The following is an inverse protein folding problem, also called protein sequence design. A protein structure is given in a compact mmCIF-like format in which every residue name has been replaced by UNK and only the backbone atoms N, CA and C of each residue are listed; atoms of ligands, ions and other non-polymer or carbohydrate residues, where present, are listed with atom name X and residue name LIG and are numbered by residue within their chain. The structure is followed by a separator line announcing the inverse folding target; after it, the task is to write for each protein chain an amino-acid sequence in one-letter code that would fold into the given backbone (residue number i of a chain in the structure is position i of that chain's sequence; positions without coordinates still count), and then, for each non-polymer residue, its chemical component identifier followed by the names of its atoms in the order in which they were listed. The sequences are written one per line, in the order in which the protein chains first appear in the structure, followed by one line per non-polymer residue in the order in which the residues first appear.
data_IF_802916180341
#
_entry.id   IF_802916180341
#
_cell.length_a   1.000
_cell.length_b   1.000
_cell.length_c   1.000
_cell.angle_alpha   90.00
_cell.angle_beta   90.00
_cell.angle_gamma   90.00
#
_symmetry.space_group_name_H-M   'P 1'
#
loop_
_entity.id
_entity.type
_entity.pdbx_description
1 polymer ?
#
# COMPACT_ATOMS: atom_id res chain seq x y z
N UNK A 1 -5.89 14.90 -0.52
CA UNK A 1 -5.42 13.55 -1.01
C UNK A 1 -6.18 12.69 -0.58
N UNK A 2 -7.18 12.04 -1.77
CA UNK A 2 -7.50 10.95 -1.29
C UNK A 2 -7.79 9.84 -2.79
N UNK A 3 -6.79 10.25 -3.60
CA UNK A 3 -6.82 8.76 -4.27
C UNK A 3 -5.41 8.56 -3.61
N UNK A 4 -5.58 6.70 -3.51
CA UNK A 4 -6.34 5.84 -4.26
C UNK A 4 -7.53 5.23 -3.27
N UNK A 5 -8.04 5.86 -2.93
CA UNK A 5 -9.27 5.37 -1.79
C UNK A 5 -10.58 5.85 -2.48
N UNK A 6 -10.70 6.76 -3.44
CA UNK A 6 -12.20 7.61 -3.03
C UNK A 6 -13.18 6.57 -4.60
N UNK A 7 -12.13 5.59 -5.08
CA UNK A 7 -13.35 4.67 -5.82
C UNK A 7 -13.44 3.28 -5.47
N UNK A 8 -13.25 3.04 -4.64
CA UNK A 8 -13.74 1.73 -3.40
C UNK A 8 -15.38 1.78 -4.56
N UNK A 9 -15.27 0.92 -5.21
CA UNK A 9 -16.42 0.32 -5.46
C UNK A 9 -17.23 -0.61 -4.47
N UNK A 10 -17.72 -0.36 -3.54
CA UNK A 10 -18.22 -1.06 -2.45
C UNK A 10 -19.48 -1.77 -3.02
N UNK A 11 -20.38 -1.36 -4.25
CA UNK A 11 -21.72 -2.05 -4.50
C UNK A 11 -20.96 -2.81 -5.61
N UNK A 12 -19.51 -3.10 -5.77
CA UNK A 12 -19.42 -4.16 -6.86
C UNK A 12 -18.84 -5.28 -5.62
N UNK A 13 -18.43 -5.19 -4.77
CA UNK A 13 -18.14 -5.57 -3.42
C UNK A 13 -19.24 -6.57 -3.23
N UNK A 14 -19.99 -5.49 -2.43
CA UNK A 14 -21.80 -6.50 -1.71
C UNK A 14 -22.26 -7.26 -2.92
N UNK A 15 -22.35 -6.82 -4.37
CA UNK A 15 -23.06 -7.80 -5.53
C UNK A 15 -21.93 -9.17 -5.73
N UNK A 16 -20.47 -9.21 -5.62
CA UNK A 16 -20.07 -10.03 -5.99
C UNK A 16 -19.81 -11.12 -5.04
N UNK A 17 -19.78 -10.50 -3.45
CA UNK A 17 -20.15 -11.25 -2.07
C UNK A 17 -21.61 -11.94 -2.38
N UNK A 18 -22.43 -11.40 -2.25
CA UNK A 18 -24.12 -12.01 -2.91
C UNK A 18 -24.07 -13.14 -4.55
N UNK A 19 -23.29 -13.09 -5.04
CA UNK A 19 -22.99 -13.79 -6.05
C UNK A 19 -22.45 -15.37 -5.80
N UNK A 20 -21.34 -15.19 -5.43
CA UNK A 20 -20.91 -16.22 -4.33
C UNK A 20 -21.75 -16.97 -3.53
N UNK A 21 -22.27 -16.20 -2.72
CA UNK A 21 -22.99 -17.09 -1.42
C UNK A 21 -24.38 -17.62 -2.11
N UNK A 22 -24.39 -17.20 -3.35
CA UNK A 22 -26.01 -17.60 -3.89
C UNK A 22 -25.85 -18.14 -5.48
N UNK A 23 -25.16 -19.58 -5.77
CA UNK A 23 -25.08 -20.28 -6.39
C UNK A 23 -26.23 -19.95 -7.44
N UNK A 24 -25.89 -19.02 -8.74
CA UNK A 24 -26.90 -19.20 -10.03
C UNK A 24 -25.49 -19.69 -11.23
N UNK A 25 -26.10 -20.25 -11.52
CA UNK A 25 -25.37 -20.79 -12.55
C UNK A 25 -24.80 -20.18 -13.91
N UNK A 26 -24.17 -18.59 -13.29
CA UNK A 26 -22.96 -18.09 -14.02
C UNK A 26 -21.93 -18.56 -13.18
N UNK A 27 -21.44 -19.48 -13.97
CA UNK A 27 -19.91 -19.62 -14.03
C UNK A 27 -18.90 -18.59 -14.36
N UNK A 28 -19.36 -17.16 -13.53
CA UNK A 28 -17.80 -16.61 -13.94
C UNK A 28 -16.85 -16.72 -13.41
N UNK A 29 -15.92 -17.31 -14.56
CA UNK A 29 -14.59 -17.88 -14.51
C UNK A 29 -13.77 -16.68 -14.60
N UNK A 30 -14.07 -15.82 -13.12
CA UNK A 30 -12.90 -14.86 -12.27
C UNK A 30 -11.71 -15.65 -12.13
N UNK A 31 -10.44 -15.22 -12.85
CA UNK A 31 -9.12 -15.72 -12.10
C UNK A 31 -9.23 -15.27 -10.71
N UNK A 32 -9.09 -16.22 -10.15
CA UNK A 32 -8.67 -16.82 -8.22
C UNK A 32 -7.43 -17.19 -8.04
N UNK A 33 -6.61 -16.49 -6.94
CA UNK A 33 -5.60 -17.58 -7.05
C UNK A 33 -5.50 -17.68 -5.51
N UNK A 34 -4.83 -18.51 -4.80
CA UNK A 34 -4.71 -18.61 -3.31
C UNK A 34 -3.21 -18.15 -2.99
N UNK A 35 -3.68 -16.88 -1.87
CA UNK A 35 -2.20 -16.55 -1.29
C UNK A 35 -2.46 -16.42 0.31
N UNK A 36 -1.37 -17.38 0.56
CA UNK A 36 -1.55 -17.68 2.57
C UNK A 36 -2.96 -17.70 2.74
N UNK A 37 -3.26 -19.14 1.67
CA UNK A 37 -4.74 -19.66 2.59
C UNK A 37 -5.86 -18.76 2.17
N UNK A 38 -5.76 -17.61 1.87
CA UNK A 38 -6.90 -16.98 1.34
C UNK A 38 -6.99 -16.89 -0.10
N UNK A 39 -8.38 -16.84 -0.46
CA UNK A 39 -8.74 -16.50 -1.90
C UNK A 39 -8.77 -14.99 -2.23
N UNK A 40 -8.13 -14.95 -3.03
CA UNK A 40 -8.20 -13.55 -3.97
C UNK A 40 -8.27 -13.32 -5.38
N UNK A 41 -9.33 -12.70 -5.58
CA UNK A 41 -10.33 -12.24 -6.90
C UNK A 41 -9.35 -11.48 -7.86
N UNK A 42 -7.81 -11.60 -8.90
CA UNK A 42 -7.55 -11.26 -9.08
C UNK A 42 -7.54 -9.45 -9.81
N UNK A 43 -9.18 -9.54 -10.69
CA UNK A 43 -9.81 -8.30 -11.19
C UNK A 43 -9.93 -7.33 -10.27
N UNK A 44 -10.23 -7.87 -8.81
CA UNK A 44 -10.24 -6.72 -7.55
C UNK A 44 -9.04 -6.23 -7.95
N UNK A 45 -8.07 -6.30 -7.99
CA UNK A 45 -6.79 -6.12 -7.42
C UNK A 45 -5.97 -5.25 -8.56
N UNK A 46 -6.48 -5.01 -9.99
CA UNK A 46 -6.39 -4.08 -11.05
C UNK A 46 -6.74 -2.63 -10.60
N UNK A 47 -6.01 -2.10 -11.25
CA UNK A 47 -6.00 -0.21 -11.43
C UNK A 47 -5.64 -0.07 -12.55
N UNK A 48 -6.28 1.18 -13.08
CA UNK A 48 -6.16 1.79 -14.23
C UNK A 48 -6.32 0.77 -15.43
N UNK A 49 -7.35 0.35 -15.10
CA UNK A 49 -7.97 -1.07 -16.55
C UNK A 49 -8.44 0.09 -17.77
N UNK A 50 -7.83 -0.42 -18.93
CA UNK A 50 -8.21 0.16 -19.91
C UNK A 50 -9.40 -0.98 -20.68
N UNK A 51 -10.49 -0.45 -21.16
CA UNK A 51 -11.33 -1.36 -21.79
C UNK A 51 -11.31 -0.89 -23.00
N UNK A 52 -11.59 -2.24 -23.77
CA UNK A 52 -11.92 -1.80 -25.46
C UNK A 52 -13.22 -1.44 -25.47
N UNK A 53 -13.71 -1.17 -25.98
CA UNK A 53 -15.07 0.07 -26.29
C UNK A 53 -15.91 -1.25 -27.06
N UNK A 54 -15.85 -1.72 -28.20
CA UNK A 54 -16.49 -2.75 -28.55
C UNK A 54 -16.95 -4.03 -27.81
N UNK A 55 -16.25 -4.18 -27.47
CA UNK A 55 -16.32 -5.82 -26.56
C UNK A 55 -16.49 -5.81 -25.40
N UNK A 56 -16.54 -4.55 -24.66
CA UNK A 56 -15.90 -4.46 -23.32
C UNK A 56 -15.02 -5.46 -22.02
N UNK A 57 -14.45 -5.57 -23.43
CA UNK A 57 -13.05 -6.78 -22.52
C UNK A 57 -11.96 -5.89 -22.19
N UNK A 58 -11.20 -6.44 -21.02
CA UNK A 58 -10.26 -6.02 -20.49
C UNK A 58 -8.85 -5.93 -21.51
N UNK A 59 -8.27 -5.12 -21.65
CA UNK A 59 -7.25 -5.04 -22.81
C UNK A 59 -5.88 -4.62 -21.65
N UNK A 60 -6.17 -3.93 -21.02
CA UNK A 60 -4.63 -3.42 -20.15
C UNK A 60 -5.04 -3.07 -19.26
N UNK A 61 -4.35 -2.95 -18.06
CA UNK A 61 -3.86 -2.48 -17.04
C UNK A 61 -2.67 -1.50 -16.29
N UNK A 62 -2.91 -1.14 -14.99
CA UNK A 62 -1.40 -0.10 -15.25
C UNK A 62 -1.32 -0.45 -13.59
N UNK A 63 -1.78 -0.83 -13.08
CA UNK A 63 -1.20 -1.58 -11.43
C UNK A 63 -1.37 -2.33 -11.16
N UNK A 64 -1.18 -3.03 -10.15
CA UNK A 64 -1.87 -4.35 -9.30
C UNK A 64 -1.90 -3.71 -7.76
N UNK A 65 -2.88 -3.75 -6.72
CA UNK A 65 -2.22 -3.68 -5.85
C UNK A 65 -3.13 -5.14 -4.69
N UNK A 66 -2.03 -5.58 -3.92
CA UNK A 66 -2.15 -6.85 -3.01
C UNK A 66 -2.50 -6.21 -1.77
N UNK A 67 -3.09 -6.42 -0.98
CA UNK A 67 -3.46 -6.16 0.65
C UNK A 67 -3.16 -7.71 1.28
N UNK A 68 -2.42 -7.41 1.86
CA UNK A 68 -2.54 -8.46 3.16
C UNK A 68 -2.56 -8.44 4.67
N UNK A 69 -3.29 -8.94 5.00
CA UNK A 69 -3.81 -8.47 6.77
C UNK A 69 -2.64 -9.89 7.10
N UNK A 70 -2.05 -9.19 7.76
CA UNK A 70 -1.32 -10.71 8.79
C UNK A 70 -1.61 -9.65 10.15
N UNK A 71 -1.82 -11.30 11.00
CA UNK A 71 -2.50 -11.64 12.35
C UNK A 71 -1.23 -12.24 13.16
N UNK A 72 -0.82 -12.10 14.09
CA UNK A 72 0.12 -12.80 14.91
C UNK A 72 -0.30 -12.35 16.02
N UNK A 73 -0.01 -13.04 17.29
CA UNK A 73 0.11 -12.82 18.46
C UNK A 73 1.43 -11.81 19.36
N UNK A 74 2.53 -12.05 18.34
CA UNK A 74 3.77 -11.47 18.51
C UNK A 74 3.95 -10.27 17.62
N UNK A 75 4.42 -9.45 17.92
CA UNK A 75 4.66 -8.26 16.79
C UNK A 75 5.82 -8.67 16.37
N UNK A 76 7.27 -8.83 16.77
CA UNK A 76 8.34 -9.28 16.02
C UNK A 76 8.33 -10.13 14.53
N UNK A 77 7.61 -10.96 14.02
CA UNK A 77 7.58 -11.67 13.43
C UNK A 77 6.90 -10.88 12.08
N UNK A 78 6.09 -10.10 12.61
CA UNK A 78 4.98 -9.30 11.75
C UNK A 78 6.24 -8.59 10.58
N UNK A 79 7.16 -7.70 11.94
CA UNK A 79 8.42 -6.70 11.53
C UNK A 79 9.07 -7.54 10.60
N UNK A 80 9.70 -8.36 10.90
CA UNK A 80 10.55 -9.43 9.83
C UNK A 80 9.87 -9.39 8.86
N UNK A 81 8.90 -10.05 8.59
CA UNK A 81 8.39 -10.52 7.71
C UNK A 81 8.25 -9.44 6.19
N UNK A 82 7.53 -7.81 7.17
CA UNK A 82 7.76 -6.78 6.39
C UNK A 82 8.90 -6.19 5.92
N UNK A 83 9.92 -6.26 6.40
CA UNK A 83 11.33 -6.39 6.10
C UNK A 83 11.66 -6.79 4.99
N UNK A 84 12.22 -8.18 5.07
CA UNK A 84 12.21 -9.35 4.64
C UNK A 84 11.43 -9.03 2.97
N UNK A 85 9.83 -8.56 2.78
CA UNK A 85 9.36 -8.12 1.41
C UNK A 85 9.62 -7.14 1.12
N UNK A 86 9.95 -6.05 2.06
CA UNK A 86 10.74 -4.28 1.31
C UNK A 86 12.39 -4.80 0.72
N UNK A 87 13.34 -5.68 1.40
CA UNK A 87 14.55 -5.80 1.10
C UNK A 87 14.23 -6.76 -0.50
N UNK A 88 13.28 -7.89 -0.51
CA UNK A 88 12.73 -8.31 -1.51
C UNK A 88 12.55 -7.30 -2.70
N UNK A 89 11.67 -6.53 -2.39
CA UNK A 89 11.03 -5.60 -3.63
C UNK A 89 12.01 -4.74 -3.89
N UNK A 90 12.18 -3.90 -3.29
CA UNK A 90 13.40 -2.59 -3.77
C UNK A 90 14.87 -3.07 -4.02
N UNK A 91 15.71 -3.95 -3.35
CA UNK A 91 16.99 -4.27 -2.97
C UNK A 91 17.62 -5.74 -3.89
N UNK A 92 16.57 -6.16 -4.33
CA UNK A 92 17.25 -7.85 -4.59
C UNK A 92 17.58 -7.73 -6.08
N UNK A 93 16.94 -6.35 -6.56
CA UNK A 93 17.33 -6.30 -7.98
C UNK A 93 16.57 -7.77 -9.22
N UNK A 94 15.76 -8.95 -8.01
CA UNK A 94 15.48 -10.07 -9.28
C UNK A 94 14.21 -9.58 -10.36
N UNK A 95 13.62 -8.75 -10.08
CA UNK A 95 12.18 -8.48 -11.09
C UNK A 95 12.36 -6.82 -11.24
N UNK A 96 13.26 -6.56 -12.54
CA UNK A 96 13.62 -5.51 -13.37
C UNK A 96 12.54 -5.24 -14.36
N UNK A 97 11.33 -6.39 -14.52
CA UNK A 97 10.27 -5.45 -15.12
C UNK A 97 9.02 -5.23 -14.50
N UNK A 98 9.00 -5.45 -13.00
CA UNK A 98 8.27 -4.77 -12.10
C UNK A 98 8.75 -4.19 -10.98
N UNK A 99 8.34 -2.82 -11.61
CA UNK A 99 8.19 -1.84 -10.35
C UNK A 99 7.23 -1.92 -9.04
N UNK A 100 7.71 -2.48 -7.88
CA UNK A 100 6.91 -2.63 -7.04
C UNK A 100 6.91 -1.73 -5.96
N UNK A 101 5.93 -1.70 -5.06
CA UNK A 101 6.15 -0.79 -3.87
C UNK A 101 5.39 -1.86 -2.77
N UNK A 102 5.97 -1.44 -1.42
CA UNK A 102 5.58 -1.42 -0.23
C UNK A 102 5.03 -0.55 0.79
N UNK A 103 3.90 -0.85 0.95
CA UNK A 103 3.36 0.31 2.68
C UNK A 103 2.63 -0.45 3.66
N UNK A 104 3.31 -0.10 4.45
CA UNK A 104 2.69 -0.75 5.95
C UNK A 104 2.83 0.78 6.65
N UNK A 105 1.78 0.60 7.88
CA UNK A 105 2.03 1.76 8.98
C UNK A 105 2.82 1.56 9.83
N UNK A 106 4.22 0.23 9.70
CA UNK A 106 5.18 0.14 10.31
C UNK A 106 6.09 0.70 9.77
N UNK A 107 6.17 0.46 8.15
CA UNK A 107 7.12 1.57 7.28
C UNK A 107 6.84 3.50 7.82
N UNK A 108 5.45 3.68 7.58
CA UNK A 108 5.14 5.07 7.93
C UNK A 108 5.76 5.25 9.17
N UNK A 109 5.54 4.58 9.97
CA UNK A 109 6.20 4.73 11.46
C UNK A 109 7.93 4.99 11.57
N UNK A 110 8.48 4.41 11.18
CA UNK A 110 9.71 4.15 10.88
C UNK A 110 10.45 5.45 10.37
N UNK A 111 9.81 5.91 8.94
CA UNK A 111 9.89 7.14 8.22
C UNK A 111 9.53 8.31 8.94
N UNK A 112 8.30 8.11 9.88
CA UNK A 112 7.78 9.34 10.84
C UNK A 112 9.30 9.43 11.60
N UNK A 113 9.98 8.43 12.38
CA UNK A 113 10.84 8.43 13.50
C UNK A 113 12.22 8.66 13.11
N UNK A 114 12.33 8.79 11.58
CA UNK A 114 13.61 8.60 11.15
C UNK A 114 13.60 10.10 11.00
N UNK A 115 12.41 10.84 10.31
CA UNK A 115 12.49 11.94 9.98
C UNK A 115 12.38 13.54 10.97
N UNK A 116 11.76 12.44 12.32
CA UNK A 116 11.58 13.46 13.37
C UNK A 116 12.99 13.69 13.99
N UNK A 117 14.10 12.21 14.07
CA UNK A 117 15.03 12.54 14.83
C UNK A 117 16.31 13.10 14.46
N UNK A 118 16.03 12.98 12.57
CA UNK A 118 16.40 14.12 11.07
C UNK A 118 16.63 15.52 11.64
N UNK A 119 15.20 15.59 11.90
CA UNK A 119 14.71 17.43 12.13
C UNK A 119 15.29 18.28 13.48
N UNK A 120 15.19 16.88 14.65
CA UNK A 120 15.41 17.58 15.85
C UNK A 120 16.53 18.53 16.18
N UNK A 121 17.80 18.03 15.47
CA UNK A 121 18.85 19.25 15.99
C UNK A 121 18.83 19.98 15.12
N UNK A 122 18.36 20.31 13.86
CA UNK A 122 18.21 21.37 13.03
C UNK A 122 17.17 22.33 13.60
N UNK A 123 16.07 22.08 14.42
CA UNK A 123 14.98 22.91 14.82
C UNK A 123 15.54 23.40 16.29
N UNK A 124 16.59 22.45 17.13
CA UNK A 124 17.60 23.00 18.18
C UNK A 124 18.41 23.97 18.03
N UNK A 125 19.06 23.79 16.87
CA UNK A 125 20.10 24.81 16.27
C UNK A 125 19.11 26.25 15.87
N UNK A 126 18.26 26.14 15.27
CA UNK A 126 17.65 27.36 14.87
C UNK A 126 16.41 28.44 16.09
N UNK A 127 16.42 27.19 16.81
CA UNK A 127 16.28 27.88 18.63
C UNK A 127 17.25 28.81 19.40
N UNK A 128 18.44 27.94 18.87
CA UNK A 128 19.67 28.39 19.86
C UNK A 128 20.33 30.01 19.02
N UNK A 129 20.10 30.16 17.83
CA UNK A 129 19.85 31.11 16.67
C UNK A 129 19.47 31.95 17.40
N UNK A 130 17.91 31.91 17.01
CA UNK A 130 17.26 33.05 17.54
C UNK A 130 17.51 33.50 19.28
N UNK A 131 17.43 32.81 20.04
CA UNK A 131 17.74 33.25 21.52
C UNK A 131 18.83 34.24 21.38
N UNK A 132 19.74 33.88 20.67
CA UNK A 132 21.35 34.46 20.57
C UNK A 132 20.96 35.39 19.84
N UNK A 133 19.91 35.81 18.79
CA UNK A 133 19.79 37.13 17.83
C UNK A 133 18.97 38.13 18.90
N UNK A 134 18.18 37.57 19.75
CA UNK A 134 17.26 38.49 20.61
C UNK A 134 18.29 39.27 22.17
N UNK A 135 18.76 38.05 22.66
CA UNK A 135 20.12 38.68 23.40
C UNK A 135 20.97 39.73 23.13
N UNK A 136 21.34 39.69 21.74
CA UNK A 136 22.07 40.70 21.04
C UNK A 136 21.08 41.92 20.85
N UNK A 137 20.00 41.73 19.96
CA UNK A 137 19.56 42.94 20.00
C UNK A 137 18.22 43.94 20.98
N UNK A 138 18.76 42.64 22.10
CA UNK A 138 17.95 43.60 23.36
C UNK A 138 19.34 44.21 24.22
N UNK A 139 20.25 44.33 23.76
CA UNK A 139 21.60 44.61 24.73
C UNK A 139 21.83 46.21 23.85
#
# INVERSE_FOLDING_TARGET
MCEPYCEKNDAFFAVMDLLDNNSTNFDVTYPTTYILGHQILLANNFYGVVTEKSSRKMSAFTSVMIRLYLTNNELQPMIDFEEQLTQLIYDSGRYNLLSGHVGSDNIVEKEVKKLGTSTAPYLGLSLILLCGFLMICSL
#
